data_IF_488520750322
#
_entry.id   IF_488520750322
#
_cell.length_a   1.000
_cell.length_b   1.000
_cell.length_c   1.000
_cell.angle_alpha   90.00
_cell.angle_beta   90.00
_cell.angle_gamma   90.00
#
_symmetry.space_group_name_H-M   'P 1'
#
loop_
_entity.id
_entity.type
_entity.pdbx_description
1 polymer ?
#
# COMPACT_ATOMS: atom_id res chain seq x y z
N UNK A 1 5.76 -52.19 54.05
CA UNK A 1 4.44 -53.12 53.03
C UNK A 1 3.83 -51.42 52.51
N UNK A 2 4.16 -52.11 51.13
CA UNK A 2 3.08 -51.48 49.82
C UNK A 2 3.79 -50.22 49.43
N UNK A 3 4.45 -49.48 48.44
CA UNK A 3 4.19 -50.07 46.97
C UNK A 3 2.98 -48.70 46.23
N UNK A 4 3.72 -48.33 45.61
CA UNK A 4 2.98 -47.90 44.73
C UNK A 4 2.21 -46.75 44.00
N UNK A 5 2.90 -45.63 43.40
CA UNK A 5 2.38 -45.08 42.15
C UNK A 5 2.89 -44.28 41.32
N UNK A 6 3.63 -44.38 40.00
CA UNK A 6 4.51 -43.77 39.50
C UNK A 6 3.98 -42.66 38.72
N UNK A 7 4.25 -41.52 37.92
CA UNK A 7 3.73 -40.67 37.44
C UNK A 7 5.11 -39.89 36.48
N UNK A 8 5.65 -40.69 36.01
CA UNK A 8 6.49 -40.32 34.98
C UNK A 8 5.43 -39.24 34.16
N UNK A 9 5.77 -37.70 34.31
CA UNK A 9 5.88 -37.01 33.41
C UNK A 9 7.42 -36.52 32.67
N UNK A 10 7.16 -36.40 30.93
CA UNK A 10 8.41 -36.03 30.68
C UNK A 10 8.82 -34.75 30.66
N UNK A 11 9.79 -34.47 31.14
CA UNK A 11 10.70 -32.89 31.55
C UNK A 11 10.31 -31.82 30.40
N UNK A 12 10.37 -30.60 30.57
CA UNK A 12 9.62 -30.17 30.17
C UNK A 12 10.84 -29.41 29.07
N UNK A 13 11.84 -29.73 28.55
CA UNK A 13 13.07 -29.06 28.34
C UNK A 13 13.56 -30.13 26.88
N UNK A 14 12.86 -30.81 26.41
CA UNK A 14 13.08 -31.82 25.01
C UNK A 14 12.19 -31.60 24.26
N UNK A 15 11.42 -30.44 24.19
CA UNK A 15 10.33 -29.61 22.86
C UNK A 15 10.96 -28.73 22.47
N UNK A 16 12.01 -27.47 23.41
CA UNK A 16 12.16 -26.04 22.34
C UNK A 16 13.18 -26.43 21.60
N UNK A 17 14.12 -27.95 21.11
CA UNK A 17 15.16 -27.36 20.45
C UNK A 17 14.86 -28.08 18.75
N UNK A 18 13.76 -28.58 18.69
CA UNK A 18 13.23 -29.45 17.37
C UNK A 18 12.22 -28.09 16.26
N UNK A 19 12.08 -26.96 16.79
CA UNK A 19 11.59 -26.22 16.40
C UNK A 19 11.89 -24.83 15.53
N UNK A 20 13.02 -25.25 15.45
CA UNK A 20 14.17 -24.12 15.02
C UNK A 20 14.74 -24.50 13.24
N UNK A 21 13.89 -24.97 12.82
CA UNK A 21 13.87 -25.18 11.16
C UNK A 21 14.22 -23.67 10.44
N UNK A 22 15.60 -23.50 10.40
CA UNK A 22 16.18 -22.58 9.63
C UNK A 22 15.55 -22.63 8.48
N UNK A 23 14.57 -22.02 7.83
CA UNK A 23 14.39 -21.66 6.49
C UNK A 23 14.44 -20.34 6.34
N UNK A 24 16.24 -20.05 6.22
CA UNK A 24 15.84 -18.87 5.50
C UNK A 24 15.93 -18.88 4.07
N UNK A 25 14.65 -18.23 3.64
CA UNK A 25 14.58 -18.46 2.16
C UNK A 25 15.90 -18.35 1.38
N UNK A 26 16.31 -18.67 -0.20
CA UNK A 26 17.10 -18.77 -0.51
C UNK A 26 17.85 -17.31 -1.15
N UNK A 27 18.48 -16.38 -0.44
CA UNK A 27 19.07 -15.08 -0.65
C UNK A 27 19.42 -15.00 -2.37
N UNK A 28 17.60 -14.64 -2.68
CA UNK A 28 17.81 -14.17 -4.22
C UNK A 28 18.33 -12.66 -4.68
N UNK A 29 19.63 -12.70 -4.78
CA UNK A 29 19.79 -11.29 -5.14
C UNK A 29 19.55 -10.74 -6.49
N UNK A 30 18.86 -9.55 -6.25
CA UNK A 30 18.39 -8.79 -6.95
C UNK A 30 18.95 -8.28 -7.79
N UNK A 31 19.23 -8.79 -9.12
CA UNK A 31 20.12 -8.39 -10.43
C UNK A 31 19.82 -7.46 -10.92
N UNK A 32 18.60 -6.71 -10.58
CA UNK A 32 18.22 -5.53 -11.50
C UNK A 32 19.34 -4.04 -11.63
N UNK A 33 19.23 -3.71 -12.83
CA UNK A 33 20.13 -3.15 -13.75
C UNK A 33 19.72 -1.69 -13.29
N UNK A 34 20.43 -0.59 -13.29
CA UNK A 34 19.97 0.74 -13.21
C UNK A 34 18.98 1.12 -14.55
N UNK A 35 18.67 0.25 -15.72
CA UNK A 35 18.18 0.66 -16.64
C UNK A 35 16.90 -0.32 -16.57
N UNK A 36 16.71 -1.30 -15.64
CA UNK A 36 15.89 -2.22 -15.12
C UNK A 36 14.56 -1.31 -14.96
N UNK A 37 15.67 -0.48 -13.40
CA UNK A 37 14.62 0.51 -12.76
C UNK A 37 14.22 1.82 -13.43
N UNK A 38 15.04 2.07 -14.57
CA UNK A 38 14.54 3.83 -15.32
C UNK A 38 13.32 2.88 -16.27
N UNK A 39 13.46 1.69 -16.70
CA UNK A 39 12.17 1.32 -17.52
C UNK A 39 10.91 0.68 -16.48
N UNK A 40 11.02 0.36 -15.18
CA UNK A 40 10.04 0.10 -14.32
C UNK A 40 9.37 1.81 -13.75
N UNK A 41 10.40 2.76 -13.76
CA UNK A 41 9.78 4.21 -13.19
C UNK A 41 8.93 4.47 -14.34
N UNK A 42 9.41 4.58 -15.30
CA UNK A 42 9.22 5.51 -16.68
C UNK A 42 7.97 4.78 -16.69
N UNK A 43 7.25 3.14 -16.24
CA UNK A 43 5.88 3.32 -16.85
C UNK A 43 4.74 3.29 -15.66
N UNK A 44 5.52 3.03 -14.45
CA UNK A 44 4.87 3.38 -13.24
C UNK A 44 4.49 4.82 -12.66
N UNK A 45 5.01 5.79 -12.79
CA UNK A 45 5.26 7.24 -12.83
C UNK A 45 4.22 8.07 -13.59
N UNK A 46 3.92 7.32 -14.73
CA UNK A 46 2.50 8.16 -15.08
C UNK A 46 0.97 7.68 -14.51
N UNK A 47 1.53 6.71 -13.71
CA UNK A 47 0.34 5.70 -12.95
C UNK A 47 0.40 6.74 -11.50
N UNK A 48 0.68 7.72 -11.04
CA UNK A 48 1.13 7.81 -9.69
C UNK A 48 0.52 9.33 -9.80
N UNK A 49 -0.42 9.10 -8.56
CA UNK A 49 -1.40 10.78 -8.76
C UNK A 49 -0.89 11.56 -7.11
N UNK A 50 -1.36 12.35 -7.61
CA UNK A 50 -1.08 13.39 -5.85
C UNK A 50 -3.11 13.21 -5.55
N UNK A 51 -3.05 13.36 -4.05
CA UNK A 51 -4.78 13.40 -3.37
C UNK A 51 -4.63 14.61 -3.26
N UNK A 52 -5.29 15.39 -3.69
CA UNK A 52 -5.65 16.76 -2.68
C UNK A 52 -7.10 16.37 -2.02
N UNK A 53 -6.90 16.33 -0.75
CA UNK A 53 -8.40 16.36 0.32
C UNK A 53 -8.34 17.20 1.08
N UNK A 54 -9.63 17.54 1.50
CA UNK A 54 -10.29 18.19 2.17
C UNK A 54 -11.48 18.11 2.61
N UNK A 55 -11.01 18.22 3.79
CA UNK A 55 -12.31 18.06 4.98
C UNK A 55 -12.77 19.03 5.37
N UNK A 56 -13.75 19.57 5.08
CA UNK A 56 -14.64 20.77 5.18
C UNK A 56 -15.01 21.25 6.42
N UNK A 57 -14.99 20.21 7.40
CA UNK A 57 -15.99 20.13 9.02
C UNK A 57 -15.12 18.77 9.08
N UNK A 58 -14.98 19.35 10.94
CA UNK A 58 -14.23 18.12 11.76
C UNK A 58 -15.38 17.02 11.83
N UNK A 59 -14.61 15.89 12.14
CA UNK A 59 -15.46 14.73 11.98
C UNK A 59 -15.04 13.73 12.70
N UNK A 60 -15.40 12.90 13.62
CA UNK A 60 -14.81 11.72 14.80
C UNK A 60 -13.44 12.57 15.32
N UNK A 61 -12.36 12.26 15.04
CA UNK A 61 -11.38 12.62 15.87
C UNK A 61 -10.64 13.34 15.12
N UNK A 62 -11.04 13.69 13.66
CA UNK A 62 -10.27 13.96 12.76
C UNK A 62 -10.72 15.72 12.35
N UNK A 63 -9.70 16.75 12.32
CA UNK A 63 -9.95 18.52 12.42
C UNK A 63 -10.43 18.32 10.56
N UNK A 64 -10.26 19.89 10.76
CA UNK A 64 -11.41 20.29 9.21
C UNK A 64 -9.68 20.44 8.58
N UNK A 65 -9.24 20.20 7.01
CA UNK A 65 -8.43 20.81 6.83
C UNK A 65 -8.22 20.42 5.44
N UNK A 66 -7.23 20.74 4.44
CA UNK A 66 -6.52 20.53 3.36
C UNK A 66 -5.03 19.81 3.38
N UNK A 67 -5.00 18.62 3.27
CA UNK A 67 -4.44 17.63 3.30
C UNK A 67 -3.60 17.29 1.70
N UNK A 68 -2.25 16.95 1.00
CA UNK A 68 -1.81 16.28 -0.07
C UNK A 68 -1.17 14.49 0.73
N UNK A 69 -1.35 13.97 -0.20
CA UNK A 69 -1.15 12.66 -0.22
C UNK A 69 -0.55 11.79 -1.43
N UNK A 70 0.13 10.68 -1.58
CA UNK A 70 0.18 10.59 -2.93
C UNK A 70 -1.02 8.86 -2.55
N UNK A 71 -1.31 8.82 -4.30
CA UNK A 71 -2.00 7.69 -4.85
C UNK A 71 -1.69 6.38 -5.91
N UNK A 72 -2.07 5.97 -6.24
CA UNK A 72 -1.60 5.05 -7.24
C UNK A 72 -3.07 3.89 -7.78
N UNK A 73 -2.82 4.27 -9.20
CA UNK A 73 -4.01 3.62 -9.97
C UNK A 73 -3.61 1.89 -9.94
N UNK A 74 -4.88 1.25 -9.59
CA UNK A 74 -4.74 -0.27 -9.38
C UNK A 74 -5.78 -0.80 -10.45
N UNK A 75 -6.64 0.00 -10.98
CA UNK A 75 -7.65 -1.02 -11.84
C UNK A 75 -7.96 0.26 -12.39
N UNK A 76 -7.70 0.43 -14.33
CA UNK A 76 -7.84 1.85 -14.94
C UNK A 76 -9.11 1.91 -15.31
N UNK A 77 -9.84 0.38 -15.77
CA UNK A 77 -10.91 0.50 -16.18
C UNK A 77 -11.68 0.59 -15.49
N UNK A 78 -11.91 0.51 -14.02
CA UNK A 78 -12.62 1.11 -12.87
C UNK A 78 -12.14 2.61 -12.59
N UNK A 79 -11.48 2.78 -12.93
CA UNK A 79 -11.05 4.31 -12.18
C UNK A 79 -10.18 4.30 -10.74
N UNK A 80 -9.79 2.84 -10.23
CA UNK A 80 -9.62 2.39 -8.76
C UNK A 80 -8.30 3.00 -8.90
N UNK A 81 -8.20 3.84 -7.83
CA UNK A 81 -6.81 4.88 -7.02
C UNK A 81 -7.08 3.99 -5.78
N UNK A 82 -5.59 3.24 -5.14
CA UNK A 82 -5.40 2.85 -4.01
C UNK A 82 -4.10 4.26 -3.58
N UNK A 83 -4.61 4.24 -1.86
CA UNK A 83 -3.71 5.29 -1.13
C UNK A 83 -3.91 4.35 -0.06
N UNK A 84 -3.49 5.33 1.19
CA UNK A 84 -3.20 5.02 2.46
C UNK A 84 -4.52 5.36 2.97
N UNK A 85 -5.19 4.48 4.12
CA UNK A 85 -6.62 5.02 4.92
C UNK A 85 -6.56 6.17 5.43
N UNK A 86 -5.74 6.55 5.95
CA UNK A 86 -5.92 7.98 6.76
C UNK A 86 -6.13 9.13 5.68
N UNK A 87 -5.38 9.05 4.35
CA UNK A 87 -6.14 9.71 3.50
C UNK A 87 -7.18 10.00 2.82
N UNK A 88 -7.80 8.88 3.07
CA UNK A 88 -9.69 8.65 2.67
C UNK A 88 -10.51 9.76 3.70
N UNK A 89 -9.81 9.66 4.63
CA UNK A 89 -10.60 10.48 5.74
C UNK A 89 -12.06 9.55 6.52
N UNK A 90 -12.10 9.59 8.02
CA UNK A 90 -13.12 8.91 8.49
C UNK A 90 -14.52 9.62 8.13
N UNK A 91 -14.29 11.12 7.58
CA UNK A 91 -15.70 11.55 7.61
C UNK A 91 -16.30 12.10 6.31
N UNK A 92 -17.16 12.91 5.40
CA UNK A 92 -16.92 13.42 4.48
C UNK A 92 -15.79 14.60 3.73
N UNK A 93 -15.41 13.85 2.58
CA UNK A 93 -14.33 14.56 2.12
C UNK A 93 -14.81 14.87 0.58
N UNK A 94 -14.08 16.25 0.88
CA UNK A 94 -13.61 16.36 -1.04
C UNK A 94 -12.29 16.22 -1.53
N UNK A 95 -12.10 15.31 -2.58
CA UNK A 95 -11.44 14.97 -2.77
C UNK A 95 -10.91 15.06 -4.54
N UNK A 96 -9.63 15.42 -4.83
CA UNK A 96 -9.27 15.55 -6.06
C UNK A 96 -7.97 14.73 -6.79
N UNK A 97 -7.79 13.99 -7.49
CA UNK A 97 -6.54 13.77 -8.59
C UNK A 97 -5.88 14.49 -9.19
N UNK A 98 -4.43 14.31 -9.00
CA UNK A 98 -3.81 15.62 -9.93
C UNK A 98 -2.63 14.27 -10.62
N UNK A 99 -3.14 14.23 -12.05
CA UNK A 99 -1.71 13.36 -12.35
C UNK A 99 -0.78 14.08 -12.74
N UNK A 100 0.98 13.29 -13.02
CA UNK A 100 1.89 13.91 -13.49
C UNK A 100 1.85 15.10 -14.75
N UNK A 101 0.82 14.81 -15.71
CA UNK A 101 0.83 16.20 -16.77
C UNK A 101 -0.49 17.62 -16.06
N UNK A 102 -0.49 17.44 -15.30
CA UNK A 102 -1.46 18.08 -14.17
C UNK A 102 -2.86 18.07 -14.76
N UNK A 103 -3.60 17.23 -15.23
CA UNK A 103 -4.73 16.88 -15.30
C UNK A 103 -5.04 16.65 -13.52
N UNK A 104 -6.48 17.55 -13.46
CA UNK A 104 -7.44 17.35 -12.24
C UNK A 104 -8.45 16.70 -12.33
N UNK A 105 -8.69 16.00 -11.32
CA UNK A 105 -10.34 14.93 -11.63
C UNK A 105 -10.84 14.69 -10.29
N UNK A 106 -11.85 14.85 -10.39
CA UNK A 106 -12.70 15.00 -8.87
C UNK A 106 -12.64 12.65 -8.79
N UNK A 107 -12.21 12.45 -7.54
CA UNK A 107 -12.27 11.67 -6.64
C UNK A 107 -13.06 11.54 -5.70
N UNK A 108 -13.73 9.98 -5.96
CA UNK A 108 -15.21 9.60 -4.16
C UNK A 108 -13.99 8.36 -3.71
N UNK A 109 -14.30 8.55 -2.48
CA UNK A 109 -14.35 7.30 -1.87
C UNK A 109 -15.17 6.41 -1.56
N UNK A 110 -14.56 4.84 -1.81
CA UNK A 110 -15.36 3.58 -2.42
C UNK A 110 -15.09 2.66 -0.91
N UNK A 111 -14.09 3.29 -0.61
CA UNK A 111 -13.54 2.04 0.41
C UNK A 111 -12.42 2.59 1.42
N UNK A 112 -12.80 2.40 2.96
CA UNK A 112 -11.68 2.54 3.64
C UNK A 112 -12.01 1.58 4.85
N UNK A 113 -10.40 1.08 4.63
CA UNK A 113 -10.17 -0.19 5.23
C UNK A 113 -10.35 -0.40 7.33
N UNK A 114 -11.10 -1.06 8.04
CA UNK A 114 -11.49 -0.54 9.19
C UNK A 114 -10.25 -1.20 10.36
N UNK A 115 -9.34 -1.48 9.44
CA UNK A 115 -7.91 -2.42 10.11
C UNK A 115 -6.44 -1.62 9.78
N UNK A 116 -6.53 -1.85 8.00
CA UNK A 116 -5.24 -1.96 8.04
C UNK A 116 -5.01 -0.13 7.25
N UNK A 117 -4.01 0.52 6.94
CA UNK A 117 -3.93 1.86 6.76
C UNK A 117 -4.21 2.18 5.12
N UNK A 118 -5.26 1.41 4.32
CA UNK A 118 -5.15 1.50 3.65
C UNK A 118 -6.79 1.90 3.14
N UNK A 119 -6.95 2.16 1.30
CA UNK A 119 -8.24 2.53 1.15
C UNK A 119 -8.33 3.40 -0.47
N UNK A 120 -9.48 3.16 -1.30
CA UNK A 120 -9.88 3.17 -2.25
C UNK A 120 -10.42 4.52 -2.59
N UNK A 121 -9.97 5.32 -3.70
CA UNK A 121 -10.81 6.36 -4.24
C UNK A 121 -11.57 5.71 -5.62
N UNK A 122 -12.49 6.00 -6.26
CA UNK A 122 -12.62 5.83 -7.67
C UNK A 122 -12.90 7.55 -8.52
N UNK A 123 -12.61 7.09 -9.80
CA UNK A 123 -12.78 8.37 -10.87
C UNK A 123 -13.06 8.20 -11.99
N UNK A 124 -13.89 8.75 -12.69
CA UNK A 124 -14.29 8.48 -13.92
C UNK A 124 -12.97 7.91 -15.32
N UNK A 125 -12.65 7.02 -15.36
CA UNK A 125 -11.52 7.17 -16.47
C UNK A 125 -11.65 7.94 -17.70
N UNK A 126 -13.23 8.71 -18.43
CA UNK A 126 -13.21 9.67 -19.71
C UNK A 126 -12.90 10.85 -18.87
N UNK A 127 -12.25 11.43 -17.63
CA UNK A 127 -12.08 12.75 -17.07
C UNK A 127 -10.77 12.58 -17.73
N UNK A 128 -9.62 11.73 -18.04
CA UNK A 128 -8.69 11.91 -18.53
C UNK A 128 -8.27 12.08 -19.96
N UNK A 129 -7.98 13.08 -20.43
CA UNK A 129 -7.81 13.25 -21.76
C UNK A 129 -6.32 13.24 -22.60
N UNK A 130 -5.49 13.39 -22.29
CA UNK A 130 -4.39 13.61 -22.67
C UNK A 130 -3.33 12.99 -22.31
N UNK A 131 -3.42 12.38 -20.96
CA UNK A 131 -2.40 11.40 -20.54
C UNK A 131 -3.03 9.46 -20.43
N UNK A 132 -1.94 9.21 -21.31
CA UNK A 132 -1.90 7.98 -21.18
C UNK A 132 -0.92 7.14 -20.42
N UNK A 133 -1.80 6.07 -19.61
CA UNK A 133 -0.66 5.53 -18.12
C UNK A 133 -1.42 4.29 -18.28
N UNK A 134 -0.59 2.81 -17.59
CA UNK A 134 -0.95 1.92 -17.56
C UNK A 134 -1.34 1.85 -15.40
N UNK A 135 -1.76 0.42 -15.77
CA UNK A 135 -2.46 0.68 -14.17
C UNK A 135 -1.53 0.01 -13.40
N UNK A 136 -1.09 0.10 -11.94
CA UNK A 136 0.21 -0.75 -11.43
C UNK A 136 -0.58 -2.29 -10.78
N UNK A 137 0.17 -3.34 -11.21
CA UNK A 137 -0.59 -4.75 -10.97
C UNK A 137 0.02 -4.75 -9.37
N UNK A 138 -1.42 -5.14 -8.64
CA UNK A 138 -0.53 -5.69 -7.60
C UNK A 138 0.02 -7.27 -7.04
N UNK A 139 1.32 -7.14 -6.59
CA UNK A 139 1.72 -8.64 -6.65
C UNK A 139 2.25 -9.11 -5.51
N UNK A 140 1.32 -9.75 -4.11
CA UNK A 140 1.44 -10.12 -3.33
C UNK A 140 2.52 -11.52 -2.69
N UNK A 141 2.46 -12.35 -3.81
CA UNK A 141 3.49 -13.33 -3.66
C UNK A 141 4.84 -12.62 -4.24
N UNK A 142 5.65 -11.38 -4.77
CA UNK A 142 6.23 -11.22 -5.22
C UNK A 142 7.60 -10.65 -4.02
N UNK A 143 6.54 -10.27 -3.05
CA UNK A 143 7.64 -9.66 -1.91
C UNK A 143 8.72 -10.51 -1.32
N UNK A 144 9.68 -10.50 -0.94
CA UNK A 144 10.61 -11.50 -0.47
C UNK A 144 11.88 -10.76 0.29
N UNK A 145 12.24 -11.31 1.22
CA UNK A 145 13.57 -10.46 2.30
C UNK A 145 14.62 -10.44 1.16
N UNK A 146 15.54 -9.26 1.18
CA UNK A 146 16.20 -8.99 0.71
C UNK A 146 16.09 -7.89 -1.40
N UNK A 147 14.66 -7.95 -1.52
CA UNK A 147 14.82 -7.20 -2.60
C UNK A 147 14.77 -5.75 -2.52
N UNK A 148 15.65 -5.07 -3.90
CA UNK A 148 15.36 -4.20 -3.99
C UNK A 148 14.32 -3.45 -4.02
N UNK A 149 14.11 -2.25 -3.61
CA UNK A 149 12.82 -1.36 -3.45
C UNK A 149 13.01 -0.55 -4.19
N UNK A 150 12.36 0.25 -4.34
CA UNK A 150 12.16 1.97 -5.06
C UNK A 150 10.83 2.40 -3.92
N UNK A 151 10.76 3.47 -3.40
CA UNK A 151 9.77 4.12 -3.17
C UNK A 151 9.73 5.00 -4.23
N UNK A 152 8.30 5.70 -4.46
CA UNK A 152 7.72 6.38 -5.53
C UNK A 152 6.62 7.08 -4.84
N UNK A 153 6.97 8.46 -4.55
CA UNK A 153 5.65 9.70 -3.44
C UNK A 153 5.69 10.34 -4.87
N UNK A 154 4.68 11.28 -4.73
CA UNK A 154 4.98 12.72 -5.02
C UNK A 154 5.13 13.82 -4.43
N UNK A 155 6.35 14.20 -4.27
CA UNK A 155 6.84 15.63 -3.83
C UNK A 155 6.46 16.42 -3.57
N UNK A 156 5.09 16.87 -3.94
CA UNK A 156 4.22 18.11 -4.05
C UNK A 156 4.10 18.80 -2.93
N UNK A 157 4.16 18.30 -1.78
CA UNK A 157 3.24 18.73 -0.23
C UNK A 157 5.08 19.08 0.76
N UNK A 158 5.87 18.21 0.35
CA UNK A 158 7.44 19.08 1.09
C UNK A 158 7.72 20.38 0.96
N UNK A 159 7.18 21.44 1.69
CA UNK A 159 8.25 22.45 1.91
C UNK A 159 8.95 22.78 3.08
#
# INVERSE_FOLDING_TARGET
MGDSLQRLGPDCESIKEELCMEIDPPFRESSATAEDWRRALDRVVPAVVVLRTTACRAFDTESAGASYATGFVVDRRRGIILTNRHVVKPGPVVAEAMFVNREEIPVYPVYRDPVHDFGFFCYDPGAIQFLSYDEIPLAPEAACVGLEIRVVGNDSGEK
#
